data_IF_523993563459
#
_entry.id   IF_523993563459
#
_cell.length_a   1.000
_cell.length_b   1.000
_cell.length_c   1.000
_cell.angle_alpha   90.00
_cell.angle_beta   90.00
_cell.angle_gamma   90.00
#
_symmetry.space_group_name_H-M   'P 1'
#
loop_
_entity.id
_entity.type
_entity.pdbx_description
1 polymer ?
#
# COMPACT_ATOMS: atom_id res chain seq x y z
N UNK A 1 -25.10 22.12 14.15
CA UNK A 1 -23.95 20.61 13.41
C UNK A 1 -24.41 19.68 14.14
N UNK A 2 -24.49 18.52 12.89
CA UNK A 2 -25.72 16.96 13.35
C UNK A 2 -25.21 16.17 14.16
N UNK A 3 -24.06 16.68 14.97
CA UNK A 3 -23.45 15.29 16.00
C UNK A 3 -23.19 13.63 16.05
N UNK A 4 -22.82 13.43 15.04
CA UNK A 4 -23.07 12.13 14.11
C UNK A 4 -21.79 11.36 14.50
N UNK A 5 -20.39 11.96 15.09
CA UNK A 5 -19.40 11.20 15.34
C UNK A 5 -19.54 11.08 17.12
N UNK A 6 -19.19 10.61 18.03
CA UNK A 6 -19.38 10.19 19.61
C UNK A 6 -17.68 10.45 20.44
N UNK A 7 -17.51 11.88 21.15
CA UNK A 7 -16.28 11.84 21.47
C UNK A 7 -15.45 10.78 22.17
N UNK A 8 -16.42 10.20 22.97
CA UNK A 8 -15.91 8.98 24.02
C UNK A 8 -16.58 7.85 23.57
N UNK A 9 -16.07 7.48 22.02
CA UNK A 9 -15.98 6.20 21.33
C UNK A 9 -14.91 6.22 20.32
N UNK A 10 -14.12 4.91 20.60
CA UNK A 10 -13.05 4.72 19.55
C UNK A 10 -13.64 3.60 18.23
N UNK A 11 -13.95 3.68 16.80
CA UNK A 11 -14.15 3.36 16.33
C UNK A 11 -12.49 3.11 15.43
N UNK A 12 -11.96 1.66 15.67
CA UNK A 12 -11.05 1.24 15.02
C UNK A 12 -11.14 0.23 13.48
N UNK A 13 -10.54 0.59 12.76
CA UNK A 13 -10.78 -0.32 11.52
C UNK A 13 -9.60 -0.59 11.24
N UNK A 14 -9.18 -1.86 9.92
CA UNK A 14 -8.19 -1.87 9.01
C UNK A 14 -8.38 -1.34 7.73
N UNK A 15 -7.70 -0.69 7.09
CA UNK A 15 -7.50 -0.28 5.80
C UNK A 15 -6.96 -1.26 5.30
N UNK A 16 -7.20 -2.22 3.89
CA UNK A 16 -6.50 -3.58 3.25
C UNK A 16 -6.68 -2.85 1.87
N UNK A 17 -5.79 -3.98 1.17
CA UNK A 17 -5.71 -3.70 -0.25
C UNK A 17 -5.61 -2.35 -0.87
N UNK A 18 -4.75 -1.95 -0.31
CA UNK A 18 -3.70 -0.71 -0.97
C UNK A 18 -3.31 -1.12 -2.18
N UNK A 19 -2.93 -0.34 -3.58
CA UNK A 19 -2.33 -0.41 -4.86
C UNK A 19 -1.30 -0.47 -4.30
N UNK A 20 -0.21 -1.47 -5.03
CA UNK A 20 0.86 -1.54 -4.84
C UNK A 20 2.19 -0.12 -5.44
N UNK A 21 1.58 0.50 -6.83
CA UNK A 21 2.13 1.61 -6.85
C UNK A 21 0.99 2.46 -7.37
N UNK A 22 1.63 3.72 -7.37
CA UNK A 22 0.90 4.92 -7.71
C UNK A 22 1.14 5.65 -9.01
N UNK A 23 0.43 6.01 -10.18
CA UNK A 23 1.32 6.79 -11.29
C UNK A 23 1.60 7.88 -10.65
N UNK A 24 3.00 8.41 -11.19
CA UNK A 24 3.21 9.58 -11.05
C UNK A 24 2.82 10.56 -12.23
N UNK A 25 2.16 11.48 -12.76
CA UNK A 25 1.58 12.30 -13.33
C UNK A 25 3.05 13.33 -13.59
N UNK A 26 4.06 13.43 -12.54
CA UNK A 26 5.32 13.91 -12.41
C UNK A 26 6.25 13.72 -13.28
N UNK A 27 6.42 12.30 -12.98
CA UNK A 27 7.36 11.49 -13.48
C UNK A 27 6.89 10.82 -14.70
N UNK A 28 5.52 10.51 -15.01
CA UNK A 28 4.94 9.73 -16.20
C UNK A 28 5.46 8.47 -16.23
N UNK A 29 5.20 7.78 -14.94
CA UNK A 29 5.61 6.37 -14.63
C UNK A 29 4.92 6.02 -13.40
N UNK A 30 4.92 4.40 -13.21
CA UNK A 30 4.37 4.29 -11.65
C UNK A 30 5.86 4.26 -10.67
N UNK A 31 5.36 4.69 -9.35
CA UNK A 31 6.11 4.57 -8.27
C UNK A 31 5.24 3.73 -7.05
N UNK A 32 5.96 3.32 -6.26
CA UNK A 32 5.64 2.42 -4.76
C UNK A 32 4.75 3.83 -4.30
N UNK A 33 3.54 3.05 -3.94
CA UNK A 33 2.44 3.80 -3.26
C UNK A 33 3.35 3.96 -1.65
N UNK A 34 3.61 2.72 -1.25
CA UNK A 34 4.26 2.68 0.06
C UNK A 34 5.96 2.83 -0.14
N UNK A 35 6.40 1.54 1.00
CA UNK A 35 7.82 1.34 1.03
C UNK A 35 7.97 0.66 -0.33
N UNK A 36 8.44 1.19 -0.81
CA UNK A 36 9.73 -0.04 -2.55
C UNK A 36 9.73 -1.62 -1.83
N UNK A 37 10.01 -1.81 -0.94
CA UNK A 37 10.18 -3.00 -0.40
C UNK A 37 8.78 -4.29 -0.52
N UNK A 38 7.98 -3.42 0.17
CA UNK A 38 6.48 -3.53 0.12
C UNK A 38 5.43 -4.76 -0.73
N UNK A 39 5.59 -6.27 -0.32
CA UNK A 39 5.97 -7.54 -1.15
C UNK A 39 3.84 -6.81 -1.63
N UNK A 40 3.33 -7.84 -2.68
CA UNK A 40 2.22 -7.68 -3.88
C UNK A 40 1.84 -8.85 -3.18
N UNK A 41 0.23 -8.90 -2.97
CA UNK A 41 -0.36 -10.17 -2.65
C UNK A 41 -0.48 -11.53 -3.75
N UNK A 42 -0.19 -12.93 -3.34
CA UNK A 42 -0.29 -13.90 -4.29
C UNK A 42 -1.04 -13.83 -5.50
N UNK A 43 -2.21 -13.51 -5.33
CA UNK A 43 -2.79 -13.12 -6.76
C UNK A 43 -2.66 -12.25 -7.52
N UNK A 44 -1.53 -11.12 -7.06
CA UNK A 44 -0.23 -10.12 -8.93
C UNK A 44 0.82 -11.12 -8.41
N UNK A 45 1.06 -11.86 -7.86
CA UNK A 45 2.82 -12.15 -7.65
C UNK A 45 3.68 -12.69 -8.99
N UNK A 46 2.32 -12.83 -10.01
CA UNK A 46 3.13 -13.32 -11.38
C UNK A 46 2.50 -11.73 -12.52
N UNK A 47 1.85 -10.87 -12.14
CA UNK A 47 1.20 -10.35 -13.18
C UNK A 47 1.79 -8.35 -12.40
N UNK A 48 1.85 -8.45 -11.29
CA UNK A 48 2.61 -7.34 -10.65
C UNK A 48 3.44 -5.95 -11.38
N UNK A 49 4.28 -6.34 -11.91
CA UNK A 49 4.99 -5.52 -13.10
C UNK A 49 4.70 -5.60 -14.26
N UNK A 50 3.87 -6.31 -15.16
CA UNK A 50 3.19 -6.11 -16.28
C UNK A 50 1.86 -5.04 -16.20
N UNK A 51 1.32 -5.71 -15.07
CA UNK A 51 -0.41 -4.67 -14.93
C UNK A 51 -0.09 -4.21 -13.34
N UNK A 52 0.62 -3.29 -13.53
CA UNK A 52 1.26 -2.21 -12.31
C UNK A 52 0.26 -1.50 -11.69
N UNK A 53 -1.15 -1.34 -12.84
CA UNK A 53 -2.70 -0.33 -12.02
C UNK A 53 -3.46 -1.59 -11.35
N UNK A 54 -3.20 -2.89 -11.31
CA UNK A 54 -4.21 -3.55 -10.50
C UNK A 54 -3.21 -4.35 -9.31
N UNK A 55 -2.63 -4.10 -9.23
CA UNK A 55 -1.63 -5.05 -8.53
C UNK A 55 -1.63 -4.23 -7.07
N UNK A 56 -2.29 -5.54 -6.19
CA UNK A 56 -2.47 -4.97 -4.44
C UNK A 56 -1.27 -5.55 -3.63
N UNK A 57 -0.95 -4.20 -2.72
CA UNK A 57 -0.05 -4.35 -1.95
C UNK A 57 -0.36 -5.52 -0.74
N UNK A 58 0.40 -6.12 0.28
CA UNK A 58 0.57 -6.84 1.39
C UNK A 58 0.70 -5.88 2.22
N UNK A 59 -0.06 -4.66 2.59
CA UNK A 59 -0.08 -3.62 3.20
C UNK A 59 -1.38 -3.20 4.25
N UNK A 60 -1.03 -3.37 5.37
CA UNK A 60 -2.54 -2.44 6.37
C UNK A 60 -2.08 -1.47 6.98
N UNK A 61 -3.14 -0.65 6.94
CA UNK A 61 -3.43 0.62 8.05
C UNK A 61 -4.24 0.35 9.14
N UNK A 62 -3.71 0.33 10.21
CA UNK A 62 -4.60 0.64 11.64
C UNK A 62 -5.28 2.05 11.97
N UNK A 63 -6.61 2.50 11.58
CA UNK A 63 -7.45 3.59 11.75
C UNK A 63 -8.20 3.67 12.77
N UNK A 64 -7.97 4.71 13.48
CA UNK A 64 -8.97 4.91 14.64
C UNK A 64 -10.06 6.24 14.55
N UNK A 65 -10.76 6.46 14.54
CA UNK A 65 -11.94 8.14 14.61
C UNK A 65 -11.18 8.71 13.01
N UNK A 66 -10.70 8.13 12.28
CA UNK A 66 -10.47 8.75 10.84
C UNK A 66 -8.98 9.21 10.69
N UNK A 67 -8.16 8.69 11.76
CA UNK A 67 -6.18 8.85 11.97
C UNK A 67 -5.68 7.58 11.86
N UNK A 68 -4.88 7.16 10.87
CA UNK A 68 -3.59 6.03 11.15
C UNK A 68 -3.09 6.60 12.71
N UNK A 69 -2.62 5.37 12.79
CA UNK A 69 -2.32 5.14 14.52
C UNK A 69 -1.29 3.80 13.99
N UNK A 70 -1.46 3.35 12.78
CA UNK A 70 -0.08 2.37 12.85
C UNK A 70 -0.07 2.01 11.22
N UNK A 71 0.70 1.32 10.67
CA UNK A 71 1.03 0.67 9.26
C UNK A 71 1.87 -0.04 9.65
N UNK A 72 1.59 -1.86 8.97
CA UNK A 72 2.28 -2.70 8.74
C UNK A 72 2.24 -3.51 7.16
N UNK A 73 3.76 -3.51 6.71
CA UNK A 73 3.52 -4.18 5.77
C UNK A 73 4.59 -5.48 5.34
N UNK A 74 4.13 -6.18 4.57
CA UNK A 74 4.73 -7.63 4.35
C UNK A 74 6.09 -7.40 3.68
N UNK A 75 7.55 -7.28 3.95
CA UNK A 75 8.54 -7.37 3.14
C UNK A 75 8.64 -8.32 2.61
N UNK A 76 9.15 -7.68 0.98
CA UNK A 76 9.83 -9.03 0.19
C UNK A 76 10.98 -9.75 0.85
N UNK A 77 10.92 -11.19 0.94
CA UNK A 77 12.19 -11.95 1.42
C UNK A 77 13.06 -12.61 -0.21
N UNK A 78 13.94 -11.81 -0.27
CA UNK A 78 15.11 -12.26 -1.37
C UNK A 78 14.41 -13.00 -2.46
N UNK A 79 13.52 -13.87 -2.70
CA UNK A 79 13.72 -14.90 -3.79
C UNK A 79 13.19 -14.31 -5.73
N UNK A 80 12.26 -12.68 -5.56
CA UNK A 80 12.02 -12.04 -6.96
C UNK A 80 12.30 -11.07 -6.47
N UNK A 81 14.07 -10.18 -6.20
CA UNK A 81 14.27 -9.09 -6.06
C UNK A 81 13.85 -8.49 -8.01
N UNK A 82 12.76 -8.00 -7.86
CA UNK A 82 12.60 -6.85 -9.35
C UNK A 82 13.07 -5.72 -9.59
N UNK A 83 13.77 -5.64 -10.21
CA UNK A 83 14.74 -4.86 -10.80
C UNK A 83 13.81 -3.70 -11.17
N UNK A 84 12.84 -3.56 -11.06
CA UNK A 84 12.19 -2.38 -10.65
C UNK A 84 11.66 -1.80 -9.74
N UNK A 85 12.15 -2.72 -8.54
CA UNK A 85 11.99 -1.72 -7.03
C UNK A 85 13.08 -1.97 -6.43
N UNK A 86 14.00 -2.18 -6.90
CA UNK A 86 15.56 -1.04 -6.68
C UNK A 86 15.52 0.06 -7.40
N UNK A 87 15.32 0.13 -9.13
CA UNK A 87 15.02 1.33 -9.54
C UNK A 87 14.13 2.50 -9.04
N UNK A 88 13.69 1.93 -8.20
CA UNK A 88 13.25 3.35 -7.31
C UNK A 88 13.98 3.96 -6.68
N UNK A 89 14.81 3.33 -5.81
CA UNK A 89 16.26 3.91 -5.23
C UNK A 89 17.02 5.31 -5.66
N UNK A 90 17.21 5.49 -6.74
CA UNK A 90 18.26 5.86 -7.63
C UNK A 90 17.17 6.77 -8.29
#
# INVERSE_FOLDING_TARGET
MFNLAYPNEFKLLWVVDFPLFEYSEKEQRYLAAHHPFTMTKPESLDTFDVNKKDAIAYAYDLVMNGFEIGGVVKELLILKFNKECLMQLN
#
